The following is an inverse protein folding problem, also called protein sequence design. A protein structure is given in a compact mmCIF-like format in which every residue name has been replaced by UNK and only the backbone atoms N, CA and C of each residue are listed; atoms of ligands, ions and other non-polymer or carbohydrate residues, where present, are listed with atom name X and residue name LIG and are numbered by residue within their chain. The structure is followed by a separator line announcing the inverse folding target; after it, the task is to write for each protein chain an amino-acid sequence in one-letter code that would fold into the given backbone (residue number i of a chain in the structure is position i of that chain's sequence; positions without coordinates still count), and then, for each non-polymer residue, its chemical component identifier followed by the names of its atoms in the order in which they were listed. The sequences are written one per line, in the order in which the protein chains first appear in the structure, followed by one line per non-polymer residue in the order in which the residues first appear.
data_IF_597015164184
#
_entry.id   IF_597015164184
#
_cell.length_a   1.000
_cell.length_b   1.000
_cell.length_c   1.000
_cell.angle_alpha   90.00
_cell.angle_beta   90.00
_cell.angle_gamma   90.00
#
_symmetry.space_group_name_H-M   'P 1'
#
loop_
_entity.id
_entity.type
_entity.pdbx_description
1 polymer ?
#
# COMPACT_ATOMS: atom_id res chain seq x y z
N UNK A 1 19.02 -3.93 -8.87
CA UNK A 1 18.96 -3.38 -9.73
C UNK A 1 18.73 -1.88 -9.15
N UNK A 2 19.73 -1.18 -9.27
CA UNK A 2 19.52 0.28 -9.20
C UNK A 2 18.49 0.93 -10.09
N UNK A 3 17.66 2.26 -9.28
CA UNK A 3 17.21 2.32 -10.28
C UNK A 3 17.72 3.12 -11.61
N UNK A 4 17.39 2.39 -12.70
CA UNK A 4 18.29 2.99 -13.76
C UNK A 4 18.98 1.97 -14.67
N UNK A 5 19.43 1.02 -13.97
CA UNK A 5 19.78 -0.03 -14.57
C UNK A 5 18.82 -0.77 -15.60
N UNK A 6 19.26 -0.99 -16.89
CA UNK A 6 18.30 -2.11 -17.71
C UNK A 6 19.18 -3.30 -17.27
N UNK A 7 18.35 -4.15 -17.79
CA UNK A 7 18.67 -5.76 -18.30
C UNK A 7 19.56 -6.12 -19.23
N UNK A 8 20.18 -4.58 -19.63
CA UNK A 8 20.92 -5.26 -21.24
C UNK A 8 22.33 -4.86 -20.52
N UNK A 9 22.69 -4.15 -19.39
CA UNK A 9 23.66 -3.66 -18.89
C UNK A 9 24.37 -4.57 -17.97
N UNK A 10 23.88 -5.98 -17.45
CA UNK A 10 24.41 -6.40 -16.67
C UNK A 10 25.81 -7.09 -16.34
N UNK A 11 26.57 -6.69 -16.10
CA UNK A 11 28.17 -7.24 -15.92
C UNK A 11 28.15 -8.86 -16.02
N UNK A 12 28.90 -9.06 -17.22
CA UNK A 12 29.54 -10.24 -17.79
C UNK A 12 29.58 -11.16 -16.89
N UNK A 13 30.16 -11.59 -15.25
CA UNK A 13 30.95 -11.96 -14.08
C UNK A 13 29.65 -12.35 -13.75
N UNK A 14 28.18 -11.61 -13.39
CA UNK A 14 27.12 -12.19 -12.55
C UNK A 14 26.22 -13.06 -13.31
N UNK A 15 26.25 -12.57 -14.92
CA UNK A 15 26.13 -13.47 -15.39
C UNK A 15 26.31 -14.96 -15.96
N UNK A 16 27.25 -14.97 -15.48
CA UNK A 16 28.15 -15.97 -15.24
C UNK A 16 27.89 -17.25 -14.18
N UNK A 17 27.98 -16.27 -12.93
CA UNK A 17 27.56 -16.84 -12.03
C UNK A 17 25.94 -17.47 -11.89
N UNK A 18 25.36 -16.99 -12.47
CA UNK A 18 23.82 -16.95 -12.86
C UNK A 18 23.73 -18.29 -13.49
N UNK A 19 24.84 -18.46 -14.91
CA UNK A 19 24.32 -19.63 -15.95
C UNK A 19 25.03 -20.96 -15.17
N UNK A 20 26.14 -20.64 -13.87
CA UNK A 20 26.69 -21.66 -13.67
C UNK A 20 25.27 -22.42 -12.59
N UNK A 21 24.72 -21.40 -11.57
CA UNK A 21 23.96 -21.83 -10.79
C UNK A 21 22.51 -22.29 -11.15
N UNK A 22 22.46 -22.01 -12.49
CA UNK A 22 21.25 -22.63 -13.35
C UNK A 22 21.47 -24.00 -13.64
N UNK A 23 22.71 -24.01 -14.34
CA UNK A 23 23.47 -25.47 -14.78
C UNK A 23 23.32 -26.15 -13.51
N UNK A 24 23.88 -25.95 -12.92
CA UNK A 24 24.34 -26.78 -11.15
C UNK A 24 22.54 -27.44 -10.98
N UNK A 25 21.27 -26.38 -10.83
CA UNK A 25 19.87 -26.69 -10.25
C UNK A 25 19.57 -27.57 -11.36
N UNK A 26 19.52 -27.62 -12.66
CA UNK A 26 18.70 -27.96 -13.54
C UNK A 26 18.82 -29.58 -13.56
N UNK A 27 17.63 -30.44 -13.57
CA UNK A 27 18.13 -31.97 -13.26
C UNK A 27 18.34 -32.12 -14.89
N UNK A 28 18.24 -32.01 -15.77
CA UNK A 28 19.13 -32.42 -17.55
C UNK A 28 20.13 -31.73 -17.98
N UNK A 29 20.49 -30.43 -16.98
CA UNK A 29 21.26 -29.24 -17.68
C UNK A 29 22.52 -29.55 -17.11
N UNK A 30 22.21 -30.49 -15.54
CA UNK A 30 23.93 -30.80 -14.49
C UNK A 30 24.10 -31.79 -15.49
N UNK A 31 23.52 -32.57 -16.19
CA UNK A 31 24.42 -33.94 -16.68
C UNK A 31 24.67 -33.53 -18.09
N UNK A 32 24.54 -32.47 -18.56
CA UNK A 32 25.24 -32.07 -20.38
C UNK A 32 26.33 -31.46 -19.77
N UNK A 33 27.22 -31.95 -21.19
CA UNK A 33 28.12 -31.45 -20.61
C UNK A 33 28.64 -29.58 -21.17
N UNK A 34 28.27 -29.43 -22.55
CA UNK A 34 27.55 -28.22 -22.67
C UNK A 34 26.48 -27.46 -22.74
N UNK A 35 25.83 -26.61 -22.11
CA UNK A 35 24.15 -25.98 -22.45
C UNK A 35 24.20 -24.28 -22.80
N UNK A 36 23.50 -23.84 -23.07
CA UNK A 36 23.01 -22.72 -23.71
C UNK A 36 21.84 -22.60 -22.65
N UNK A 37 22.04 -21.42 -22.26
CA UNK A 37 21.26 -20.50 -20.70
C UNK A 37 20.58 -19.79 -21.37
N UNK A 38 18.91 -19.13 -21.07
CA UNK A 38 18.65 -18.00 -21.74
C UNK A 38 18.55 -16.99 -20.85
N UNK A 39 18.39 -16.06 -20.41
CA UNK A 39 18.10 -14.44 -19.86
C UNK A 39 17.16 -13.74 -20.25
N UNK A 40 16.01 -13.11 -20.12
CA UNK A 40 15.45 -12.65 -20.63
C UNK A 40 14.57 -11.70 -19.57
N UNK A 41 14.10 -10.69 -19.84
CA UNK A 41 13.44 -9.31 -18.68
C UNK A 41 12.14 -10.68 -18.63
N UNK A 42 11.38 -10.40 -17.18
CA UNK A 42 9.99 -11.05 -16.49
C UNK A 42 8.75 -10.44 -17.91
N UNK A 43 8.82 -9.63 -17.90
CA UNK A 43 7.83 -8.71 -18.74
C UNK A 43 8.01 -9.67 -20.22
N UNK A 44 8.91 -10.42 -20.70
CA UNK A 44 8.77 -11.23 -21.50
C UNK A 44 8.16 -12.52 -21.59
N UNK A 45 7.88 -12.64 -20.39
CA UNK A 45 7.11 -14.21 -20.66
C UNK A 45 6.16 -13.73 -20.46
N UNK A 46 5.45 -15.07 -21.36
CA UNK A 46 4.19 -15.45 -21.57
C UNK A 46 3.69 -16.89 -21.28
N UNK A 47 2.42 -16.66 -20.32
CA UNK A 47 1.86 -17.34 -19.80
C UNK A 47 0.12 -18.02 -20.51
N UNK A 48 0.09 -18.73 -21.19
CA UNK A 48 -1.79 -18.70 -21.36
C UNK A 48 -2.50 -20.02 -19.85
N UNK A 49 -3.27 -19.49 -20.46
CA UNK A 49 -4.14 -20.35 -19.20
C UNK A 49 -4.18 -22.20 -19.48
N UNK A 50 -3.97 -22.68 -21.01
CA UNK A 50 -3.79 -24.13 -21.46
C UNK A 50 -2.50 -24.94 -20.80
N UNK A 51 -1.61 -23.56 -20.69
CA UNK A 51 -0.15 -24.25 -20.28
C UNK A 51 0.22 -24.86 -19.30
N UNK A 52 0.96 -26.12 -19.45
CA UNK A 52 1.25 -26.76 -18.19
C UNK A 52 1.98 -26.16 -17.24
N UNK A 53 2.09 -26.45 -15.70
CA UNK A 53 2.61 -25.89 -14.67
C UNK A 53 4.19 -26.01 -14.89
N UNK A 54 4.90 -24.61 -14.92
CA UNK A 54 6.01 -24.38 -15.39
C UNK A 54 6.59 -24.33 -16.56
N UNK A 55 5.57 -24.38 -17.57
CA UNK A 55 5.49 -24.26 -19.11
C UNK A 55 5.64 -22.70 -19.19
N UNK A 56 6.53 -21.93 -19.80
CA UNK A 56 6.24 -20.63 -19.87
C UNK A 56 6.32 -20.26 -21.72
N UNK A 57 6.27 -19.29 -22.09
CA UNK A 57 6.59 -18.81 -23.51
C UNK A 57 7.45 -17.40 -23.45
N UNK A 58 7.33 -16.98 -24.86
CA UNK A 58 8.25 -15.69 -24.61
C UNK A 58 7.21 -14.60 -25.94
N UNK A 59 6.97 -13.40 -25.51
CA UNK A 59 6.13 -12.73 -26.12
C UNK A 59 6.81 -12.10 -27.83
N UNK A 60 8.50 -11.86 -27.24
CA UNK A 60 9.32 -11.44 -28.19
C UNK A 60 10.62 -12.07 -28.06
N UNK A 61 10.89 -13.12 -28.87
CA UNK A 61 12.31 -13.59 -29.23
C UNK A 61 13.34 -12.75 -29.73
N UNK A 62 13.53 -11.44 -29.86
CA UNK A 62 14.16 -10.81 -29.84
C UNK A 62 14.75 -9.91 -28.99
N UNK A 63 13.85 -10.02 -27.36
CA UNK A 63 14.55 -9.70 -25.91
C UNK A 63 15.14 -11.06 -25.77
N UNK A 64 15.00 -12.42 -25.90
CA UNK A 64 16.21 -13.29 -25.74
C UNK A 64 17.28 -13.15 -26.01
N UNK A 65 18.37 -13.56 -24.71
CA UNK A 65 19.70 -13.69 -24.83
C UNK A 65 20.29 -14.75 -24.38
N UNK A 66 21.20 -15.28 -24.93
CA UNK A 66 21.70 -16.81 -24.77
C UNK A 66 23.50 -16.42 -24.30
N UNK A 67 23.58 -17.40 -23.23
CA UNK A 67 25.06 -17.31 -22.79
C UNK A 67 25.32 -19.04 -23.11
N UNK A 68 26.57 -19.40 -23.99
CA UNK A 68 26.97 -20.65 -23.68
C UNK A 68 27.92 -20.97 -22.39
N UNK A 69 27.21 -22.12 -21.87
CA UNK A 69 28.28 -22.48 -20.73
C UNK A 69 28.80 -24.02 -20.94
N UNK A 70 30.14 -23.82 -21.26
CA UNK A 70 30.72 -25.18 -21.43
C UNK A 70 30.96 -26.35 -20.16
N UNK A 71 31.69 -25.88 -19.32
CA UNK A 71 31.92 -26.88 -18.08
C UNK A 71 31.30 -26.06 -17.13
N UNK A 72 30.18 -26.95 -16.25
CA UNK A 72 30.67 -26.55 -14.25
C UNK A 72 31.47 -26.26 -13.44
N UNK A 73 31.57 -25.26 -13.06
CA UNK A 73 32.60 -24.67 -12.10
C UNK A 73 32.08 -24.70 -10.47
N UNK A 74 32.15 -25.63 -9.90
CA UNK A 74 32.04 -26.23 -8.70
C UNK A 74 32.19 -24.91 -7.68
N UNK A 75 33.12 -23.90 -7.86
CA UNK A 75 33.87 -23.06 -7.11
C UNK A 75 32.43 -22.10 -7.07
N UNK A 76 32.37 -21.42 -7.99
CA UNK A 76 31.47 -20.48 -8.21
C UNK A 76 30.28 -21.05 -6.88
N UNK A 77 29.44 -22.07 -7.80
CA UNK A 77 28.34 -22.92 -6.73
C UNK A 77 28.62 -22.84 -5.93
N UNK A 78 29.85 -22.91 -5.43
CA UNK A 78 29.63 -23.42 -3.80
C UNK A 78 29.89 -21.73 -3.04
N UNK A 79 30.51 -21.62 -3.78
CA UNK A 79 31.02 -19.87 -3.46
C UNK A 79 29.47 -19.46 -3.04
N UNK A 80 28.50 -18.84 -4.10
CA UNK A 80 27.20 -18.61 -4.40
C UNK A 80 26.23 -19.36 -2.83
N UNK A 81 26.33 -20.97 -2.86
CA UNK A 81 25.46 -21.64 -2.05
C UNK A 81 25.96 -21.15 -0.63
N UNK A 82 26.95 -20.54 0.03
CA UNK A 82 27.99 -20.28 1.20
C UNK A 82 27.07 -18.75 1.72
N UNK A 83 26.56 -17.81 0.28
CA UNK A 83 25.87 -16.71 0.62
C UNK A 83 24.35 -16.82 0.62
N UNK A 84 23.26 -17.84 0.67
CA UNK A 84 22.49 -18.23 0.23
C UNK A 84 21.88 -18.18 2.03
N UNK A 85 21.02 -16.81 2.52
CA UNK A 85 20.22 -16.59 3.74
C UNK A 85 18.91 -16.88 3.32
N UNK A 86 18.18 -18.31 3.89
CA UNK A 86 17.26 -18.55 3.61
C UNK A 86 16.49 -17.77 4.67
N UNK A 87 15.18 -17.26 4.22
CA UNK A 87 14.34 -16.29 4.96
C UNK A 87 13.41 -17.12 5.23
N UNK A 88 12.28 -16.92 5.82
CA UNK A 88 11.32 -17.31 6.32
C UNK A 88 9.90 -16.56 6.62
N UNK A 89 9.66 -15.18 6.00
CA UNK A 89 9.10 -14.14 5.97
C UNK A 89 7.51 -14.76 5.93
N UNK A 90 6.81 -15.16 7.24
CA UNK A 90 5.50 -15.21 7.31
C UNK A 90 4.85 -13.95 6.32
N UNK A 91 4.26 -14.68 4.80
CA UNK A 91 4.03 -13.29 3.66
C UNK A 91 2.44 -13.17 3.90
N UNK A 92 1.71 -13.98 4.73
CA UNK A 92 0.23 -13.18 4.81
C UNK A 92 0.40 -12.11 5.70
N UNK A 93 1.08 -12.30 7.22
CA UNK A 93 1.62 -11.04 8.07
C UNK A 93 1.84 -9.87 7.10
N UNK A 94 3.25 -9.79 6.33
CA UNK A 94 3.72 -8.69 5.73
C UNK A 94 2.71 -7.82 4.84
N UNK A 95 1.72 -8.78 4.23
CA UNK A 95 0.60 -8.25 3.20
C UNK A 95 -0.07 -7.88 4.36
N UNK A 96 -0.68 -8.25 5.62
CA UNK A 96 -1.64 -7.39 6.50
C UNK A 96 -0.77 -5.83 7.03
N UNK A 97 0.41 -6.21 7.38
CA UNK A 97 0.84 -5.27 7.61
C UNK A 97 1.00 -3.61 6.69
N UNK A 98 1.15 -4.73 5.39
CA UNK A 98 1.29 -3.16 4.16
C UNK A 98 -0.17 -2.75 3.91
N UNK A 99 -0.91 -3.68 4.07
CA UNK A 99 -2.38 -2.89 3.84
C UNK A 99 -2.93 -2.16 5.27
N UNK A 100 -2.48 -2.21 6.52
CA UNK A 100 -2.86 -1.67 7.66
C UNK A 100 -2.32 -0.47 7.58
N UNK A 101 -0.97 -0.28 7.09
CA UNK A 101 0.24 1.25 6.52
C UNK A 101 -0.54 1.90 5.50
N UNK A 102 -0.68 1.20 4.25
CA UNK A 102 -1.90 1.75 3.67
C UNK A 102 -2.84 2.06 3.82
N UNK A 103 -3.55 1.61 4.82
CA UNK A 103 -4.77 1.94 5.44
C UNK A 103 -4.94 3.30 6.35
N UNK A 104 -4.11 3.30 7.19
CA UNK A 104 -3.43 4.07 8.22
C UNK A 104 -3.19 5.33 7.48
N UNK A 105 -2.50 5.52 6.43
CA UNK A 105 -1.60 6.65 5.37
C UNK A 105 -3.16 7.31 4.52
N UNK A 106 -4.39 6.53 4.30
CA UNK A 106 -4.82 6.97 3.50
C UNK A 106 -6.31 7.58 4.69
N UNK A 107 -6.18 7.27 5.53
CA UNK A 107 -7.56 7.57 6.28
C UNK A 107 -6.97 8.98 7.28
N UNK A 108 -4.94 9.31 7.65
CA UNK A 108 -4.62 10.47 7.77
C UNK A 108 -4.97 11.26 7.01
N UNK A 109 -4.94 11.35 5.25
CA UNK A 109 -5.28 11.83 4.79
C UNK A 109 -6.64 12.84 4.71
N UNK A 110 -7.54 11.69 4.51
CA UNK A 110 -8.77 12.02 4.32
C UNK A 110 -9.40 13.07 6.05
N UNK A 111 -8.69 12.71 6.96
CA UNK A 111 -8.54 13.10 8.07
C UNK A 111 -8.05 14.46 8.23
N UNK A 112 -7.30 14.84 7.40
CA UNK A 112 -6.41 16.25 6.90
C UNK A 112 -7.26 16.85 6.05
N UNK A 113 -7.75 16.30 4.82
CA UNK A 113 -8.97 16.90 3.99
C UNK A 113 -10.48 17.46 5.01
N UNK A 114 -10.35 16.61 5.51
CA UNK A 114 -12.05 16.91 6.60
C UNK A 114 -11.67 18.01 7.45
N UNK A 115 -10.47 18.39 8.00
CA UNK A 115 -10.16 19.38 8.90
C UNK A 115 -9.59 20.77 7.94
N UNK A 116 -9.54 20.74 7.18
CA UNK A 116 -8.92 22.12 5.69
C UNK A 116 -10.92 22.21 5.32
N UNK A 117 -10.85 21.52 4.97
CA UNK A 117 -12.58 21.50 4.53
C UNK A 117 -13.46 22.30 5.84
N UNK A 118 -13.22 22.12 7.28
CA UNK A 118 -14.29 22.89 8.31
C UNK A 118 -13.80 23.96 8.62
N UNK A 119 -12.41 24.13 8.42
CA UNK A 119 -11.79 25.05 8.76
C UNK A 119 -12.09 26.51 7.70
N UNK A 120 -12.24 26.02 6.70
CA UNK A 120 -12.62 26.78 5.42
C UNK A 120 -13.89 27.05 5.01
N UNK A 121 -15.27 25.88 5.69
CA UNK A 121 -16.53 26.03 6.46
C UNK A 121 -16.66 27.01 7.68
N UNK A 122 -16.19 26.93 8.07
CA UNK A 122 -16.01 28.07 9.05
C UNK A 122 -16.14 29.40 8.74
N UNK A 123 -14.53 29.88 8.50
CA UNK A 123 -14.40 30.90 8.12
C UNK A 123 -14.97 31.91 6.71
N UNK A 124 -16.00 30.62 6.11
CA UNK A 124 -17.01 31.46 4.92
C UNK A 124 -18.05 31.71 5.94
N UNK A 125 -18.67 31.07 7.26
CA UNK A 125 -19.69 31.35 7.66
C UNK A 125 -19.33 32.72 8.50
N UNK A 126 -17.75 32.95 9.04
CA UNK A 126 -17.78 33.74 9.52
C UNK A 126 -18.13 35.05 8.64
N UNK A 127 -17.34 34.60 7.52
CA UNK A 127 -17.79 35.93 6.48
C UNK A 127 -19.03 36.39 6.01
N UNK A 128 -19.54 35.44 5.72
CA UNK A 128 -21.46 35.44 5.24
C UNK A 128 -21.92 36.47 6.72
N UNK A 129 -21.66 36.03 7.96
CA UNK A 129 -22.01 36.53 8.71
C UNK A 129 -21.60 38.36 9.01
N UNK A 130 -20.31 38.71 8.60
CA UNK A 130 -19.80 39.86 8.47
C UNK A 130 -20.35 40.50 7.60
N UNK A 131 -21.01 39.48 6.18
CA UNK A 131 -21.58 40.35 5.00
C UNK A 131 -23.02 40.39 4.87
N UNK A 132 -24.00 40.07 6.16
CA UNK A 132 -25.07 39.60 6.23
C UNK A 132 -25.14 41.02 6.91
N UNK A 133 -25.74 42.11 6.21
CA UNK A 133 -26.08 43.59 7.36
C UNK A 133 -27.16 43.26 8.54
N UNK A 134 -27.45 42.28 8.49
CA UNK A 134 -28.75 42.13 9.31
C UNK A 134 -29.00 42.47 11.06
N UNK A 135 -27.47 42.79 11.26
CA UNK A 135 -26.94 43.03 12.55
C UNK A 135 -26.58 45.17 12.52
N UNK A 136 -26.24 44.84 11.48
CA UNK A 136 -26.13 46.49 11.39
C UNK A 136 -27.56 47.16 10.96
N UNK A 137 -28.51 46.95 10.55
CA UNK A 137 -30.07 47.10 10.38
C UNK A 137 -30.97 47.08 11.78
N UNK A 138 -30.56 46.23 12.80
CA UNK A 138 -31.15 46.38 14.25
C UNK A 138 -30.44 47.14 15.04
N UNK A 139 -28.96 47.12 14.64
CA UNK A 139 -28.40 49.08 15.45
C UNK A 139 -29.02 49.86 15.08
N UNK A 140 -28.72 50.47 13.08
CA UNK A 140 -29.07 51.61 12.74
C UNK A 140 -30.72 51.97 13.11
N UNK A 141 -31.71 50.69 13.38
CA UNK A 141 -33.23 51.02 13.52
C UNK A 141 -33.15 51.11 15.26
N UNK A 142 -32.82 52.13 15.89
CA UNK A 142 -33.00 52.35 17.44
C UNK A 142 -34.28 51.72 17.36
N UNK A 143 -34.82 51.62 19.04
CA UNK A 143 -36.34 50.88 19.11
C UNK A 143 -37.25 51.97 18.79
N UNK A 144 -37.94 51.72 17.61
CA UNK A 144 -39.28 51.82 17.33
C UNK A 144 -40.82 51.25 17.35
N UNK A 145 -41.15 51.55 18.58
CA UNK A 145 -42.44 51.32 18.96
C UNK A 145 -43.33 51.65 17.94
N UNK A 146 -44.15 50.80 17.53
CA UNK A 146 -45.77 50.56 17.60
C UNK A 146 -46.43 49.66 16.29
N UNK A 147 -46.40 47.72 17.11
CA UNK A 147 -48.30 47.44 17.51
C UNK A 147 -48.34 47.11 15.63
N UNK A 148 -48.77 45.72 15.31
CA UNK A 148 -50.21 45.42 15.48
C UNK A 148 -49.99 43.63 15.21
N UNK A 149 -50.65 42.90 16.12
CA UNK A 149 -51.27 41.83 16.34
C UNK A 149 -50.38 40.68 15.16
N UNK A 150 -50.04 39.29 15.52
CA UNK A 150 -51.03 38.21 15.84
C UNK A 150 -49.89 37.06 16.52
N UNK A 151 -50.21 36.38 17.72
CA UNK A 151 -50.11 35.19 17.75
C UNK A 151 -48.82 34.41 17.99
N UNK A 152 -48.72 34.25 19.04
CA UNK A 152 -46.90 33.08 19.32
C UNK A 152 -47.68 32.27 20.78
N UNK A 153 -48.42 31.38 20.72
CA UNK A 153 -48.13 30.35 21.65
C UNK A 153 -46.64 29.73 21.64
N UNK A 154 -46.44 29.76 23.06
CA UNK A 154 -45.18 29.48 23.43
C UNK A 154 -44.76 27.97 23.60
N UNK A 155 -43.39 28.04 23.39
CA UNK A 155 -42.75 26.94 24.11
C UNK A 155 -41.52 27.36 24.19
N UNK A 156 -40.55 27.31 25.34
CA UNK A 156 -39.09 27.19 25.45
C UNK A 156 -38.83 26.05 25.96
N UNK A 157 -37.59 25.76 25.33
CA UNK A 157 -36.49 25.54 26.36
C UNK A 157 -35.09 25.89 26.03
N UNK A 158 -34.61 26.53 26.80
CA UNK A 158 -33.13 26.58 27.09
C UNK A 158 -32.04 26.06 27.51
N UNK A 159 -30.80 26.32 26.83
CA UNK A 159 -29.78 26.14 27.57
C UNK A 159 -28.95 24.82 27.65
N UNK A 160 -27.81 24.39 27.50
CA UNK A 160 -26.33 25.35 28.05
C UNK A 160 -25.20 24.82 26.61
N UNK A 161 -24.48 26.03 26.90
CA UNK A 161 -23.68 26.20 25.97
C UNK A 161 -22.56 25.16 27.45
N UNK A 162 -21.76 24.17 26.87
CA UNK A 162 -20.57 23.37 27.23
C UNK A 162 -19.39 23.35 26.21
N UNK A 163 -18.77 24.87 26.08
CA UNK A 163 -17.32 24.32 26.12
C UNK A 163 -16.75 23.33 26.35
N UNK A 164 -16.45 21.92 26.33
CA UNK A 164 -15.31 21.18 26.07
C UNK A 164 -15.62 19.75 25.51
N UNK A 165 -15.65 20.06 24.16
CA UNK A 165 -15.86 18.28 23.40
C UNK A 165 -14.47 18.80 22.37
N UNK A 166 -13.29 18.27 23.11
CA UNK A 166 -12.66 18.36 21.49
C UNK A 166 -11.36 18.23 22.24
N UNK A 167 -10.43 17.35 23.39
CA UNK A 167 -9.44 17.38 23.92
C UNK A 167 -9.29 15.94 22.76
N UNK A 168 -8.32 16.36 21.65
CA UNK A 168 -7.66 14.96 20.82
C UNK A 168 -6.92 13.76 21.86
N UNK A 169 -7.70 13.21 22.10
CA UNK A 169 -7.99 12.03 23.00
C UNK A 169 -6.87 11.62 22.34
N UNK A 170 -5.84 11.41 22.66
CA UNK A 170 -4.66 10.44 21.73
C UNK A 170 -4.63 9.35 22.80
N UNK A 171 -5.94 8.44 22.84
CA UNK A 171 -5.68 7.20 22.91
C UNK A 171 -5.31 6.33 21.92
N UNK A 172 -3.82 5.47 22.59
CA UNK A 172 -3.43 4.73 22.17
C UNK A 172 -3.96 3.41 22.68
N UNK A 173 -4.80 3.07 22.24
CA UNK A 173 -5.16 1.62 22.99
C UNK A 173 -5.29 0.53 21.39
N UNK A 174 -3.72 0.17 21.97
CA UNK A 174 -3.48 -0.91 21.39
C UNK A 174 -3.97 -2.18 22.20
N UNK A 175 -5.27 -2.02 22.06
CA UNK A 175 -5.61 -3.36 22.73
C UNK A 175 -5.23 -4.69 21.60
N UNK A 176 -3.94 -4.96 22.62
CA UNK A 176 -3.49 -6.31 21.60
C UNK A 176 -4.69 -7.42 21.69
N UNK A 177 -4.77 -7.95 20.70
CA UNK A 177 -5.42 -8.54 20.48
C UNK A 177 -5.36 -9.91 20.88
N UNK A 178 -5.20 -11.53 21.84
CA UNK A 178 -4.22 -12.16 22.20
C UNK A 178 -5.16 -12.97 21.67
N UNK A 179 -4.45 -13.74 20.57
CA UNK A 179 -4.83 -14.43 19.79
C UNK A 179 -5.24 -16.24 20.35
N UNK A 180 -6.29 -15.92 20.70
CA UNK A 180 -6.81 -17.14 21.38
C UNK A 180 -6.66 -18.12 20.16
N UNK A 181 -5.80 -19.00 19.94
CA UNK A 181 -5.80 -20.24 18.98
C UNK A 181 -6.80 -21.07 19.47
N UNK A 182 -7.82 -21.36 19.07
CA UNK A 182 -9.57 -21.97 18.82
C UNK A 182 -8.67 -23.17 17.88
N UNK A 183 -7.85 -23.95 18.24
CA UNK A 183 -7.64 -25.26 17.62
C UNK A 183 -9.08 -26.03 17.63
N UNK A 184 -9.99 -25.78 16.38
CA UNK A 184 -10.83 -26.84 15.96
C UNK A 184 -10.35 -27.12 14.55
N UNK A 185 -9.39 -27.70 14.36
CA UNK A 185 -9.19 -28.81 12.94
C UNK A 185 -8.45 -30.27 13.63
N UNK A 186 -9.88 -30.65 13.80
CA UNK A 186 -9.84 -32.76 14.00
C UNK A 186 -11.04 -33.03 14.23
N UNK A 187 -11.54 -32.62 13.03
CA UNK A 187 -13.25 -33.45 12.51
C UNK A 187 -13.39 -33.76 10.82
N UNK A 188 -12.30 -33.96 10.39
CA UNK A 188 -12.27 -34.44 8.72
C UNK A 188 -11.40 -35.20 8.33
N UNK A 189 -11.79 -36.77 8.89
CA UNK A 189 -11.68 -37.78 8.58
C UNK A 189 -12.59 -38.09 7.54
#
# INVERSE_FOLDING_TARGET
MNEGQTWEDLPPELLEDCAQLVKANSIEGNKKQNISIIYTPWSNLLKSGDMATGQVSFHNTKKVRRIHVETKDNAIVNRLNKTKVEKFPDLFQEKVDHQKRLKKKANKELQRKKLEEKRIAEENRKAKELKSYDRVFEEALGPVSSSLNSNKKSSSNKSKVTDDIFAVDDGDDDEGVENAHANDFDDFF
#
